data_IF_605309655575
#
_entry.id   IF_605309655575
#
_cell.length_a   1.000
_cell.length_b   1.000
_cell.length_c   1.000
_cell.angle_alpha   90.00
_cell.angle_beta   90.00
_cell.angle_gamma   90.00
#
_symmetry.space_group_name_H-M   'P 1'
#
loop_
_entity.id
_entity.type
_entity.pdbx_description
1 polymer ?
#
# COMPACT_ATOMS: atom_id res chain seq x y z
N UNK A 1 28.11 10.15 8.03
CA UNK A 1 29.03 10.29 6.85
C UNK A 1 27.91 10.73 6.18
N UNK A 2 28.08 12.02 5.57
CA UNK A 2 27.61 12.98 5.02
C UNK A 2 27.35 12.68 3.14
N UNK A 3 26.15 13.05 2.94
CA UNK A 3 25.47 12.85 1.82
C UNK A 3 25.11 14.27 0.75
N UNK A 4 25.69 14.82 0.03
CA UNK A 4 25.73 15.96 -0.77
C UNK A 4 24.90 15.62 -1.90
N UNK A 5 23.90 16.79 -2.20
CA UNK A 5 23.66 16.37 -3.75
C UNK A 5 23.07 18.08 -4.01
N UNK A 6 22.97 18.25 -5.21
CA UNK A 6 22.35 19.85 -5.99
C UNK A 6 21.41 20.37 -5.30
N UNK A 7 20.66 19.24 -4.93
CA UNK A 7 19.01 19.63 -4.39
C UNK A 7 18.62 18.87 -3.17
N UNK A 8 18.31 18.74 -1.98
CA UNK A 8 17.74 18.20 -0.98
C UNK A 8 16.47 18.20 -1.19
N UNK A 9 15.16 17.51 -1.44
CA UNK A 9 13.68 17.90 -1.48
C UNK A 9 13.04 16.74 0.10
N UNK A 10 13.08 17.29 1.12
CA UNK A 10 12.73 17.17 2.48
C UNK A 10 11.44 16.74 2.71
N UNK A 11 10.73 16.88 2.05
CA UNK A 11 9.12 16.47 2.11
C UNK A 11 8.44 16.94 3.65
N UNK A 12 9.44 18.06 3.96
CA UNK A 12 8.75 18.48 5.47
C UNK A 12 8.88 20.56 5.50
N UNK A 13 9.41 20.96 4.03
CA UNK A 13 9.94 22.07 3.69
C UNK A 13 9.94 22.31 2.48
N UNK A 14 10.41 23.34 1.87
CA UNK A 14 10.87 24.09 0.42
C UNK A 14 12.28 23.03 0.00
N UNK A 15 12.17 22.75 -0.81
CA UNK A 15 13.83 22.03 -1.33
C UNK A 15 14.82 22.63 -1.07
N UNK A 16 16.14 22.64 -0.82
CA UNK A 16 17.25 22.97 -0.18
C UNK A 16 17.94 22.83 -1.04
N UNK A 17 18.87 23.75 -1.81
CA UNK A 17 19.95 23.87 -2.73
C UNK A 17 21.19 23.82 -2.14
N UNK A 18 22.22 22.77 -2.98
CA UNK A 18 23.43 22.48 -2.63
C UNK A 18 22.85 21.90 -1.45
N UNK A 19 21.96 21.37 -1.42
CA UNK A 19 21.65 20.00 0.35
C UNK A 19 22.70 19.25 0.75
N UNK A 20 22.74 19.11 1.77
CA UNK A 20 23.09 17.95 2.51
C UNK A 20 22.25 17.07 3.56
N UNK A 21 23.12 15.60 3.56
CA UNK A 21 21.91 15.02 4.87
C UNK A 21 23.34 14.29 5.62
N UNK A 22 23.30 14.93 6.78
CA UNK A 22 24.21 13.80 7.61
C UNK A 22 23.79 12.74 8.26
N UNK A 23 24.41 11.12 8.29
CA UNK A 23 23.69 9.79 8.92
C UNK A 23 24.48 9.30 9.43
N UNK A 24 23.73 8.79 10.55
CA UNK A 24 24.73 7.82 11.41
C UNK A 24 23.56 6.93 12.28
N UNK A 25 24.23 5.66 12.51
CA UNK A 25 23.63 4.79 12.97
C UNK A 25 22.11 4.57 12.56
N UNK A 26 22.39 4.66 11.10
CA UNK A 26 20.80 4.06 10.44
C UNK A 26 20.12 5.42 10.68
N UNK A 27 20.26 6.54 11.07
CA UNK A 27 19.16 7.75 11.31
C UNK A 27 19.80 8.83 10.53
N UNK A 28 18.96 9.92 9.89
CA UNK A 28 19.34 10.86 9.98
C UNK A 28 19.97 11.79 10.91
N UNK A 29 21.11 12.38 11.21
CA UNK A 29 21.38 13.37 12.22
C UNK A 29 21.10 14.76 12.04
N UNK A 30 21.44 15.12 10.85
CA UNK A 30 21.43 16.43 10.61
C UNK A 30 20.81 16.93 8.75
N UNK A 31 20.32 18.05 8.45
CA UNK A 31 19.67 18.46 7.42
C UNK A 31 19.91 19.99 7.46
N UNK A 32 20.47 20.05 6.11
CA UNK A 32 20.84 21.75 5.79
C UNK A 32 21.73 22.07 4.32
N UNK A 33 22.04 23.17 4.23
CA UNK A 33 22.85 23.51 3.23
C UNK A 33 24.22 22.45 3.96
N UNK A 34 24.66 22.16 2.22
CA UNK A 34 26.20 22.04 2.46
C UNK A 34 27.37 22.30 3.15
N UNK A 35 27.43 23.51 3.27
CA UNK A 35 28.18 24.42 3.84
C UNK A 35 28.10 24.07 5.76
N UNK A 36 26.92 24.30 5.88
CA UNK A 36 26.77 24.41 7.42
C UNK A 36 26.83 22.69 8.05
N UNK A 37 26.38 22.32 6.75
CA UNK A 37 26.67 20.30 7.41
C UNK A 37 28.33 20.38 7.78
N UNK A 38 28.59 20.12 6.57
CA UNK A 38 30.33 19.98 6.32
C UNK A 38 30.95 20.65 7.60
N UNK A 39 30.71 21.86 7.99
CA UNK A 39 31.51 22.51 9.00
C UNK A 39 31.06 21.75 10.44
N UNK A 40 29.87 21.45 11.05
CA UNK A 40 29.63 20.61 11.89
C UNK A 40 30.07 19.15 12.12
N UNK A 41 29.95 18.66 11.01
CA UNK A 41 30.84 17.51 10.62
C UNK A 41 32.43 16.97 10.16
N UNK A 42 33.11 17.72 10.57
CA UNK A 42 34.44 17.77 10.01
C UNK A 42 34.84 16.58 10.46
N UNK A 43 35.64 15.65 8.93
CA UNK A 43 36.33 14.87 9.23
C UNK A 43 35.45 13.25 8.94
N UNK A 44 34.15 13.60 8.68
CA UNK A 44 33.39 12.61 8.06
C UNK A 44 32.88 12.17 6.76
N UNK A 45 33.15 10.96 6.30
CA UNK A 45 33.04 10.70 4.73
C UNK A 45 31.85 11.03 4.30
N UNK A 46 32.57 11.96 3.04
CA UNK A 46 31.34 12.71 1.88
C UNK A 46 31.06 11.99 0.79
N UNK A 47 30.09 11.11 0.66
CA UNK A 47 29.10 10.99 -0.96
C UNK A 47 28.77 12.06 -1.64
N UNK A 48 29.09 12.53 -2.75
CA UNK A 48 28.60 13.48 -2.95
C UNK A 48 28.01 12.77 -4.87
N UNK A 49 26.44 13.34 -4.49
CA UNK A 49 25.71 12.96 -5.94
C UNK A 49 25.77 13.76 -6.71
N UNK A 50 25.93 15.00 -6.81
CA UNK A 50 26.23 15.84 -8.14
C UNK A 50 25.14 16.55 -7.87
N UNK A 51 24.75 16.77 -9.41
CA UNK A 51 23.59 17.11 -10.09
C UNK A 51 22.40 16.50 -9.85
N UNK A 52 21.78 15.94 -8.60
CA UNK A 52 21.18 15.49 -7.87
C UNK A 52 19.88 15.29 -6.93
N UNK A 53 18.58 15.22 -7.40
CA UNK A 53 17.80 15.43 -5.91
C UNK A 53 17.63 14.07 -5.06
N UNK A 54 18.30 14.82 -3.91
CA UNK A 54 17.77 13.72 -2.82
C UNK A 54 16.63 13.61 -1.94
N UNK A 55 15.74 12.57 -1.98
CA UNK A 55 14.70 12.92 -1.03
C UNK A 55 14.39 11.31 -0.58
N UNK A 56 13.49 11.28 0.67
CA UNK A 56 13.27 10.02 1.10
C UNK A 56 12.97 8.50 0.01
N UNK A 57 13.12 7.81 0.50
CA UNK A 57 12.71 6.53 -0.05
C UNK A 57 11.71 6.43 -0.16
N UNK A 58 11.33 5.48 -1.44
CA UNK A 58 9.65 5.59 -1.94
C UNK A 58 9.18 4.81 -1.10
N UNK A 59 8.01 4.37 -1.10
CA UNK A 59 6.87 3.53 0.09
C UNK A 59 5.81 3.20 -0.49
N UNK A 60 6.01 2.15 -1.16
CA UNK A 60 4.86 1.31 -1.98
C UNK A 60 3.58 0.68 -0.76
N UNK A 61 2.49 1.28 -0.85
CA UNK A 61 1.41 1.38 0.74
C UNK A 61 0.95 -0.26 0.11
N UNK A 62 0.70 -1.00 -0.75
CA UNK A 62 0.36 -1.82 -1.67
C UNK A 62 0.84 -2.72 -2.96
N UNK A 63 1.01 -4.05 -2.56
CA UNK A 63 1.69 -4.84 -3.58
C UNK A 63 1.34 -6.16 -3.32
N UNK A 64 1.67 -7.33 -4.37
CA UNK A 64 1.63 -8.55 -3.96
C UNK A 64 2.95 -9.19 -4.62
N UNK A 65 4.14 -9.51 -4.12
CA UNK A 65 4.98 -9.68 -4.87
C UNK A 65 5.20 -11.10 -5.20
N UNK A 66 4.13 -11.73 -4.42
CA UNK A 66 4.12 -13.10 -4.54
C UNK A 66 3.30 -13.34 -6.36
N UNK A 67 2.58 -12.36 -6.67
CA UNK A 67 2.92 -12.82 -8.45
C UNK A 67 3.50 -11.49 -9.36
N UNK A 68 5.02 -11.29 -8.76
CA UNK A 68 6.12 -11.36 -9.75
C UNK A 68 6.09 -11.10 -10.98
N UNK A 69 6.14 -13.31 -10.59
CA UNK A 69 6.33 -14.34 -11.57
C UNK A 69 5.01 -14.23 -12.68
N UNK A 70 3.59 -13.77 -12.40
CA UNK A 70 2.78 -13.61 -13.83
C UNK A 70 2.81 -12.47 -14.36
N UNK A 71 3.93 -11.47 -14.57
CA UNK A 71 3.75 -10.43 -15.49
C UNK A 71 3.72 -10.89 -16.94
N UNK A 72 2.69 -9.91 -17.68
CA UNK A 72 2.21 -10.12 -18.50
C UNK A 72 1.67 -12.00 -18.95
N UNK A 73 1.72 -12.53 -17.97
CA UNK A 73 0.52 -13.97 -18.31
C UNK A 73 -0.48 -13.94 -18.59
N UNK A 74 -1.46 -13.00 -18.01
CA UNK A 74 -2.93 -12.94 -17.70
C UNK A 74 -3.18 -11.33 -19.11
N UNK A 75 -3.79 -11.41 -19.93
CA UNK A 75 -3.99 -10.64 -20.75
C UNK A 75 -5.06 -9.48 -20.14
N UNK A 76 -5.72 -8.37 -20.31
CA UNK A 76 -6.57 -7.24 -19.78
C UNK A 76 -7.48 -7.72 -20.21
N UNK A 77 -8.85 -8.22 -19.25
CA UNK A 77 -9.97 -9.09 -19.61
C UNK A 77 -11.38 -7.59 -19.13
N UNK A 78 -12.35 -7.59 -19.26
CA UNK A 78 -13.06 -6.93 -19.31
C UNK A 78 -14.66 -7.30 -17.86
N UNK A 79 -14.13 -8.43 -18.12
CA UNK A 79 -14.88 -9.41 -16.86
C UNK A 79 -13.60 -9.31 -15.95
N UNK A 80 -14.02 -8.73 -14.13
CA UNK A 80 -13.12 -9.05 -13.24
C UNK A 80 -13.24 -10.52 -12.99
N UNK A 81 -13.98 -11.25 -12.58
CA UNK A 81 -14.28 -12.50 -12.54
C UNK A 81 -13.69 -13.60 -13.55
N UNK A 82 -13.36 -12.97 -14.64
CA UNK A 82 -12.29 -13.88 -16.07
C UNK A 82 -10.63 -14.04 -15.07
N UNK A 83 -10.70 -12.55 -14.97
CA UNK A 83 -9.32 -12.41 -14.29
C UNK A 83 -9.12 -13.03 -13.52
N UNK A 84 -10.11 -13.34 -12.16
CA UNK A 84 -9.53 -14.01 -11.15
C UNK A 84 -9.56 -15.76 -11.66
N UNK A 85 -10.43 -15.76 -12.39
CA UNK A 85 -10.29 -17.61 -12.93
C UNK A 85 -8.60 -17.73 -13.84
N UNK A 86 -8.77 -16.58 -14.27
CA UNK A 86 -7.37 -16.99 -14.84
C UNK A 86 -6.09 -16.71 -14.58
N UNK A 87 -6.06 -16.05 -13.07
CA UNK A 87 -5.15 -15.98 -12.24
C UNK A 87 -4.71 -17.24 -11.04
N UNK A 88 -5.63 -17.64 -11.12
CA UNK A 88 -6.57 -18.54 -10.01
C UNK A 88 -6.01 -19.70 -10.60
N UNK A 89 -6.24 -20.13 -12.64
CA UNK A 89 -5.32 -21.03 -13.22
C UNK A 89 -3.76 -21.14 -13.13
N UNK A 90 -3.06 -19.76 -13.09
CA UNK A 90 -1.15 -19.61 -13.22
C UNK A 90 -1.10 -20.15 -12.20
N UNK A 91 -1.81 -19.73 -11.04
CA UNK A 91 -1.08 -19.70 -9.20
C UNK A 91 -1.47 -21.31 -8.96
N UNK A 92 -2.35 -21.90 -9.88
CA UNK A 92 -2.44 -23.67 -9.92
C UNK A 92 -1.17 -24.75 -10.08
N UNK A 93 0.26 -23.62 -10.55
CA UNK A 93 0.79 -24.37 -11.58
C UNK A 93 1.87 -24.06 -11.11
N UNK A 94 2.16 -23.11 -9.77
CA UNK A 94 3.19 -22.49 -8.98
C UNK A 94 3.25 -23.31 -7.59
N UNK A 95 4.69 -23.57 -7.86
CA UNK A 95 5.53 -24.40 -6.67
C UNK A 95 5.54 -23.29 -5.14
N UNK A 96 6.22 -23.62 -4.19
CA UNK A 96 6.42 -23.12 -3.26
C UNK A 96 7.92 -22.00 -3.59
N UNK A 97 8.84 -23.06 -4.12
CA UNK A 97 9.85 -22.55 -4.77
C UNK A 97 9.40 -21.26 -5.84
N UNK A 98 8.72 -21.44 -6.69
CA UNK A 98 8.13 -20.21 -7.85
C UNK A 98 8.15 -19.07 -6.85
N UNK A 99 6.97 -18.80 -6.00
CA UNK A 99 6.64 -18.07 -4.75
C UNK A 99 7.69 -17.47 -4.31
N UNK A 100 9.03 -18.08 -3.82
CA UNK A 100 9.93 -17.14 -3.30
C UNK A 100 10.85 -16.72 -4.02
N UNK A 101 10.96 -17.15 -5.19
CA UNK A 101 11.69 -16.40 -6.75
C UNK A 101 10.68 -15.48 -6.92
N UNK A 102 9.82 -15.54 -7.40
CA UNK A 102 8.76 -14.54 -7.50
C UNK A 102 9.06 -13.19 -6.63
N UNK A 103 9.08 -13.52 -5.01
CA UNK A 103 8.96 -12.41 -4.09
C UNK A 103 10.50 -11.87 -4.15
N UNK A 104 11.17 -12.90 -4.06
CA UNK A 104 12.86 -12.17 -4.13
C UNK A 104 13.30 -11.20 -5.93
N UNK A 105 12.92 -11.75 -6.70
CA UNK A 105 12.57 -11.18 -7.81
C UNK A 105 12.06 -9.63 -7.97
N UNK A 106 11.01 -9.64 -7.11
CA UNK A 106 9.51 -8.71 -6.64
C UNK A 106 10.76 -7.35 -5.92
N UNK A 107 11.38 -7.86 -4.66
CA UNK A 107 12.34 -7.24 -3.97
C UNK A 107 13.39 -6.28 -4.91
N UNK A 108 14.21 -7.03 -5.75
CA UNK A 108 15.10 -6.70 -6.56
C UNK A 108 14.61 -5.54 -7.41
N UNK A 109 13.42 -5.32 -7.93
CA UNK A 109 12.60 -4.48 -8.71
C UNK A 109 12.33 -3.29 -8.01
N UNK A 110 11.00 -3.89 -7.15
CA UNK A 110 11.12 -2.31 -6.25
C UNK A 110 12.21 -1.39 -5.76
N UNK A 111 13.23 -2.15 -5.31
CA UNK A 111 14.03 -1.29 -4.61
C UNK A 111 15.18 -0.72 -5.98
N UNK A 112 15.27 -1.48 -7.25
CA UNK A 112 16.42 -1.11 -8.17
C UNK A 112 15.12 -0.12 -8.51
N UNK A 113 13.73 0.60 -8.30
CA UNK A 113 13.09 2.02 -8.60
C UNK A 113 13.04 2.80 -7.26
N UNK A 114 13.91 2.37 -6.12
CA UNK A 114 13.77 3.44 -5.20
C UNK A 114 12.57 3.06 -3.83
N UNK A 115 12.07 2.12 -4.13
CA UNK A 115 11.09 1.85 -2.95
C UNK A 115 12.16 1.48 -2.17
N UNK A 116 11.80 1.79 -0.73
CA UNK A 116 12.81 1.21 0.51
C UNK A 116 11.98 0.63 1.45
N UNK A 117 10.82 1.12 1.36
CA UNK A 117 9.96 0.08 2.72
C UNK A 117 8.49 -0.20 1.47
N UNK A 118 8.24 -1.94 1.90
CA UNK A 118 6.68 -2.19 1.12
C UNK A 118 6.09 -2.21 2.41
N UNK A 119 4.71 -2.49 1.93
CA UNK A 119 3.61 -2.93 2.26
C UNK A 119 3.24 -4.41 1.46
N UNK A 120 3.76 -5.76 1.76
CA UNK A 120 3.62 -6.58 0.82
C UNK A 120 2.50 -7.71 1.16
N UNK A 121 1.26 -7.99 0.40
CA UNK A 121 0.57 -8.90 0.89
C UNK A 121 0.87 -10.41 0.25
N UNK A 122 0.68 -11.32 1.15
CA UNK A 122 0.92 -12.94 1.11
C UNK A 122 0.04 -13.51 1.35
N UNK A 123 -0.44 -14.29 0.28
CA UNK A 123 -1.15 -15.31 0.40
C UNK A 123 -0.31 -16.47 1.23
N UNK A 124 0.73 -16.29 1.27
CA UNK A 124 2.15 -18.03 2.18
C UNK A 124 2.96 -17.21 3.03
N UNK A 125 2.26 -16.77 4.20
CA UNK A 125 2.97 -16.30 5.68
C UNK A 125 4.26 -17.37 5.83
N UNK A 126 3.80 -18.98 5.44
CA UNK A 126 4.92 -19.80 5.83
C UNK A 126 6.22 -19.67 5.52
N UNK A 127 6.25 -18.97 4.01
CA UNK A 127 7.52 -18.90 2.99
C UNK A 127 7.97 -17.91 3.63
N UNK A 128 7.85 -16.50 4.33
CA UNK A 128 8.51 -15.60 4.72
C UNK A 128 9.82 -15.61 5.04
N UNK A 129 10.28 -16.89 6.04
CA UNK A 129 10.91 -17.19 7.14
C UNK A 129 12.32 -17.71 5.67
N UNK A 130 11.85 -18.06 4.64
CA UNK A 130 12.91 -18.44 3.42
C UNK A 130 13.24 -17.36 2.60
N UNK A 131 12.22 -15.78 2.92
CA UNK A 131 12.90 -14.73 2.41
C UNK A 131 13.52 -13.45 2.79
N UNK A 132 15.00 -13.25 1.80
CA UNK A 132 15.37 -12.40 2.43
C UNK A 132 15.10 -10.79 2.15
N UNK A 133 14.16 -9.90 2.80
CA UNK A 133 13.87 -8.68 2.47
C UNK A 133 14.86 -7.91 2.01
N UNK A 134 15.00 -7.20 1.32
CA UNK A 134 16.08 -5.97 0.64
C UNK A 134 15.97 -4.84 0.91
N UNK A 135 14.24 -4.61 1.47
CA UNK A 135 14.00 -3.27 1.92
C UNK A 135 13.09 -3.54 3.31
N UNK A 136 12.64 -2.41 3.89
CA UNK A 136 11.79 -2.77 5.05
C UNK A 136 10.00 -3.40 4.58
N UNK A 137 10.11 -3.87 5.38
CA UNK A 137 8.99 -4.89 4.54
C UNK A 137 7.33 -4.93 5.79
N UNK A 138 6.74 -4.52 5.54
CA UNK A 138 5.17 -4.94 6.52
C UNK A 138 4.86 -6.32 6.01
N UNK A 139 5.03 -7.72 5.84
CA UNK A 139 4.35 -8.50 5.66
C UNK A 139 2.65 -8.70 6.15
N UNK A 140 1.79 -8.77 4.97
CA UNK A 140 0.69 -8.98 5.68
C UNK A 140 -0.30 -10.11 5.38
N UNK A 141 -0.39 -11.01 6.07
CA UNK A 141 -1.22 -12.20 5.56
C UNK A 141 -2.04 -11.98 4.68
N UNK A 142 -2.55 -12.29 3.87
CA UNK A 142 -3.82 -12.37 3.17
C UNK A 142 -4.86 -13.57 3.30
N UNK A 143 -5.61 -13.63 3.92
CA UNK A 143 -6.67 -14.49 4.40
C UNK A 143 -8.09 -14.36 4.26
N UNK A 144 -8.74 -15.43 3.43
CA UNK A 144 -9.90 -16.12 2.53
C UNK A 144 -10.26 -17.26 3.76
N UNK A 145 -12.01 -16.99 3.60
CA UNK A 145 -12.67 -17.97 3.83
C UNK A 145 -13.77 -18.66 3.33
N UNK A 146 -13.81 -17.82 1.81
CA UNK A 146 -15.00 -18.00 1.49
C UNK A 146 -15.85 -19.34 1.04
N UNK A 147 -14.93 -20.55 1.59
CA UNK A 147 -15.92 -21.93 1.14
C UNK A 147 -16.09 -22.60 2.71
N UNK A 148 -15.47 -21.49 3.51
CA UNK A 148 -15.72 -22.13 4.88
C UNK A 148 -15.64 -21.47 6.05
N UNK A 149 -16.44 -20.22 6.65
CA UNK A 149 -16.45 -19.05 7.73
C UNK A 149 -16.27 -19.94 8.65
N UNK A 150 -16.50 -21.07 9.15
CA UNK A 150 -16.46 -22.05 10.25
C UNK A 150 -14.62 -21.91 11.03
N UNK A 151 -14.09 -21.72 9.97
CA UNK A 151 -12.64 -21.90 10.24
C UNK A 151 -12.37 -20.47 10.61
N UNK A 152 -12.94 -19.46 9.93
CA UNK A 152 -12.28 -18.03 10.42
C UNK A 152 -11.16 -18.14 11.76
N UNK A 153 -11.31 -17.99 12.63
CA UNK A 153 -10.36 -18.35 13.63
C UNK A 153 -9.22 -19.07 13.96
N UNK A 154 -9.29 -20.21 12.88
CA UNK A 154 -8.15 -21.18 12.83
C UNK A 154 -7.52 -21.05 11.80
N UNK A 155 -7.51 -20.11 10.55
CA UNK A 155 -6.99 -19.82 9.46
C UNK A 155 -5.54 -18.21 10.03
N UNK A 156 -6.23 -17.10 10.62
CA UNK A 156 -5.76 -16.23 11.27
C UNK A 156 -5.00 -16.97 12.40
N UNK A 157 -5.27 -17.39 13.33
CA UNK A 157 -4.17 -17.79 14.54
C UNK A 157 -3.09 -18.52 13.54
N UNK A 158 -3.28 -19.42 12.57
CA UNK A 158 -2.31 -19.67 11.76
C UNK A 158 -1.33 -18.85 11.05
N UNK A 159 -2.19 -18.21 10.48
CA UNK A 159 -1.19 -16.90 9.93
C UNK A 159 -0.25 -15.80 10.92
N UNK A 160 -0.83 -15.67 12.16
CA UNK A 160 -0.23 -14.95 13.39
C UNK A 160 1.07 -15.52 13.76
N UNK A 161 0.92 -16.78 13.69
CA UNK A 161 2.34 -17.85 14.48
C UNK A 161 3.25 -17.75 13.78
N UNK A 162 2.67 -17.39 12.09
CA UNK A 162 3.86 -17.58 10.80
C UNK A 162 4.66 -15.74 10.94
N UNK A 163 3.74 -14.85 11.43
CA UNK A 163 4.36 -13.73 11.14
C UNK A 163 4.88 -13.35 12.28
N UNK A 164 4.43 -13.65 13.75
CA UNK A 164 4.81 -12.95 14.80
C UNK A 164 6.27 -12.97 15.11
N UNK A 165 7.13 -13.85 14.63
CA UNK A 165 8.36 -13.04 14.55
C UNK A 165 9.30 -12.66 13.74
N UNK A 166 7.95 -11.65 12.77
CA UNK A 166 8.94 -10.79 12.35
C UNK A 166 8.60 -9.40 12.32
N UNK A 167 9.45 -8.33 12.58
CA UNK A 167 9.56 -7.12 12.86
C UNK A 167 8.19 -6.58 12.70
N UNK A 168 8.02 -6.36 11.64
CA UNK A 168 6.93 -5.41 10.62
C UNK A 168 5.86 -6.35 9.83
N UNK A 169 4.30 -6.54 10.74
CA UNK A 169 3.30 -7.23 10.46
C UNK A 169 2.05 -6.79 10.27
N UNK A 170 1.05 -7.44 9.59
CA UNK A 170 -0.28 -7.25 9.70
C UNK A 170 -0.99 -8.09 9.38
N UNK A 171 -2.63 -8.14 9.42
CA UNK A 171 -3.32 -8.95 8.37
C UNK A 171 -4.34 -8.22 7.37
N UNK A 172 -4.59 -9.08 6.05
CA UNK A 172 -4.82 -8.73 5.15
C UNK A 172 -6.33 -9.92 5.16
N UNK A 173 -7.59 -9.02 5.84
CA UNK A 173 -8.80 -10.37 5.58
C UNK A 173 -8.94 -9.77 3.50
N UNK A 174 -8.84 -10.03 2.68
CA UNK A 174 -8.90 -10.31 1.19
C UNK A 174 -9.77 -9.07 0.79
N UNK A 175 -10.68 -9.67 1.11
CA UNK A 175 -12.01 -8.71 0.48
C UNK A 175 -13.51 -8.86 0.63
N UNK A 176 -14.02 -8.27 0.87
CA UNK A 176 -15.69 -8.72 1.64
C UNK A 176 -16.39 -9.79 1.00
N UNK A 177 -16.16 -9.48 -0.28
CA UNK A 177 -16.49 -10.65 -0.90
C UNK A 177 -15.55 -12.06 -1.28
N UNK A 178 -14.85 -12.18 -0.25
CA UNK A 178 -14.10 -13.65 -0.56
C UNK A 178 -13.64 -13.44 1.30
N UNK A 179 -14.23 -12.78 2.20
CA UNK A 179 -13.33 -12.88 3.51
C UNK A 179 -14.93 -12.78 4.11
N UNK A 180 -15.19 -13.70 5.54
CA UNK A 180 -16.45 -13.83 6.39
C UNK A 180 -16.29 -12.57 7.46
N UNK A 181 -17.69 -11.91 7.55
CA UNK A 181 -17.56 -11.43 9.22
C UNK A 181 -17.15 -11.56 10.10
N UNK A 182 -16.84 -13.07 9.97
CA UNK A 182 -15.99 -13.69 11.35
C UNK A 182 -14.30 -13.80 11.09
N UNK A 183 -14.14 -13.91 9.79
CA UNK A 183 -12.49 -13.67 9.66
C UNK A 183 -12.19 -12.05 10.02
N UNK A 184 -12.74 -11.30 9.49
CA UNK A 184 -13.04 -9.91 9.63
C UNK A 184 -12.99 -9.41 11.21
N UNK A 185 -13.96 -10.20 11.99
CA UNK A 185 -13.97 -10.13 13.38
C UNK A 185 -12.84 -10.30 14.15
N UNK A 186 -12.07 -11.61 13.95
CA UNK A 186 -11.06 -12.22 13.97
C UNK A 186 -9.74 -11.42 13.83
N UNK A 187 -9.73 -10.94 13.02
CA UNK A 187 -8.11 -9.91 12.50
C UNK A 187 -8.31 -8.62 13.04
N UNK A 188 -9.97 -8.52 13.77
CA UNK A 188 -9.77 -6.84 14.29
C UNK A 188 -9.73 -7.06 16.04
N UNK A 189 -9.69 -8.18 16.35
CA UNK A 189 -9.48 -8.54 17.78
C UNK A 189 -8.18 -8.61 17.80
N UNK A 190 -7.23 -9.42 16.85
CA UNK A 190 -5.84 -9.45 17.10
C UNK A 190 -4.97 -8.49 16.55
N UNK A 191 -5.25 -7.22 15.41
CA UNK A 191 -5.10 -6.14 15.66
C UNK A 191 -5.52 -5.23 16.60
N UNK A 192 -6.43 -5.68 17.44
CA UNK A 192 -6.07 -4.90 18.84
C UNK A 192 -5.10 -5.04 19.70
N UNK A 193 -5.04 -6.41 20.54
CA UNK A 193 -4.28 -7.20 21.09
C UNK A 193 -2.92 -7.11 20.57
N UNK A 194 -2.44 -7.27 19.49
CA UNK A 194 -0.89 -6.99 19.23
C UNK A 194 -0.51 -5.81 18.46
N UNK A 195 -1.75 -5.01 18.32
CA UNK A 195 -1.59 -3.76 18.37
C UNK A 195 -0.60 -3.21 16.03
N UNK A 196 -1.04 -4.24 15.47
CA UNK A 196 -0.17 -4.42 13.99
C UNK A 196 -1.74 -4.02 12.88
N UNK A 197 -1.16 -3.34 11.46
CA UNK A 197 -2.27 -3.35 10.81
C UNK A 197 -2.85 -4.15 10.53
N UNK A 198 -3.99 -2.98 9.85
CA UNK A 198 -5.13 -4.29 9.02
C UNK A 198 -5.16 -4.00 7.39
N UNK A 199 -4.71 -4.22 6.58
CA UNK A 199 -5.58 -3.89 4.71
C UNK A 199 -6.41 -4.66 4.28
N UNK A 200 -7.28 -4.30 3.18
CA UNK A 200 -8.34 -4.75 2.81
C UNK A 200 -8.57 -4.42 1.36
N UNK A 201 -8.97 -5.92 0.43
CA UNK A 201 -9.57 -4.78 -0.89
C UNK A 201 -11.13 -4.49 -1.06
N UNK A 202 -11.48 -3.38 -1.23
CA UNK A 202 -12.54 -3.00 -1.13
C UNK A 202 -12.78 -1.98 -2.56
N UNK A 203 -14.16 -2.22 -2.88
CA UNK A 203 -15.34 -1.38 -3.41
C UNK A 203 -14.03 -1.35 -5.34
N UNK A 204 -13.39 -2.82 -5.21
CA UNK A 204 -12.62 -2.91 -6.20
C UNK A 204 -12.76 -2.57 -7.89
N UNK A 205 -14.13 -3.25 -8.53
CA UNK A 205 -14.78 -3.53 -9.46
C UNK A 205 -16.50 -3.71 -9.75
N UNK A 206 -16.77 -2.97 -10.65
CA UNK A 206 -18.33 -3.11 -11.12
C UNK A 206 -18.84 -4.02 -10.44
N UNK A 207 -18.22 -5.33 -10.74
CA UNK A 207 -18.48 -6.84 -10.50
C UNK A 207 -19.14 -6.82 -8.94
N UNK A 208 -17.59 -6.21 -7.99
CA UNK A 208 -18.08 -6.49 -7.14
C UNK A 208 -19.23 -5.69 -6.52
N UNK A 209 -19.59 -4.32 -6.77
CA UNK A 209 -20.20 -3.05 -6.84
C UNK A 209 -22.12 -3.91 -7.49
N UNK A 210 -22.17 -4.45 -8.32
CA UNK A 210 -23.18 -5.08 -8.86
C UNK A 210 -23.72 -6.29 -7.84
N UNK A 211 -23.10 -7.32 -7.46
CA UNK A 211 -22.58 -8.39 -6.38
C UNK A 211 -23.67 -7.85 -5.05
N UNK A 212 -22.71 -7.11 -4.90
CA UNK A 212 -23.55 -6.24 -3.29
C UNK A 212 -24.85 -5.48 -3.15
N UNK A 213 -24.66 -4.71 -4.35
CA UNK A 213 -25.96 -3.81 -4.91
C UNK A 213 -27.09 -4.27 -5.30
N UNK A 214 -26.97 -5.63 -6.19
CA UNK A 214 -27.78 -5.89 -7.07
C UNK A 214 -28.61 -7.88 -6.57
N UNK A 215 -27.04 -8.14 -6.21
CA UNK A 215 -27.67 -9.55 -5.76
C UNK A 215 -27.27 -10.80 -7.10
N UNK A 216 -26.40 -10.12 -8.27
CA UNK A 216 -26.49 -10.63 -9.29
C UNK A 216 -24.70 -9.85 -10.14
N UNK A 217 -24.70 -10.88 -11.36
CA UNK A 217 -23.09 -10.50 -11.95
C UNK A 217 -22.51 -11.31 -11.98
N UNK A 218 -21.61 -11.28 -12.94
CA UNK A 218 -20.67 -12.37 -13.02
C UNK A 218 -19.48 -13.21 -11.86
N UNK A 219 -19.61 -11.75 -10.80
CA UNK A 219 -19.08 -12.74 -9.50
C UNK A 219 -20.02 -13.10 -8.79
N UNK A 220 -21.11 -12.42 -8.64
CA UNK A 220 -22.16 -12.90 -7.68
C UNK A 220 -22.21 -14.31 -8.27
N UNK A 221 -21.85 -15.01 -9.78
CA UNK A 221 -22.59 -16.46 -9.63
C UNK A 221 -21.25 -17.48 -9.56
N UNK A 222 -19.94 -16.38 -10.00
CA UNK A 222 -18.64 -17.42 -9.63
C UNK A 222 -18.47 -18.01 -7.94
N UNK A 223 -19.21 -16.96 -7.17
CA UNK A 223 -18.72 -16.82 -5.70
C UNK A 223 -20.33 -17.83 -5.11
N UNK A 224 -20.88 -17.27 -5.98
CA UNK A 224 -22.02 -18.62 -5.14
C UNK A 224 -22.02 -20.45 -5.70
N UNK A 225 -21.52 -20.66 -6.86
CA UNK A 225 -20.83 -21.55 -6.99
C UNK A 225 -19.68 -22.53 -6.28
N UNK A 226 -18.69 -21.86 -5.86
CA UNK A 226 -17.92 -21.66 -4.71
C UNK A 226 -18.31 -22.19 -3.79
N UNK A 227 -19.72 -21.94 -3.25
CA UNK A 227 -20.21 -21.75 -1.81
C UNK A 227 -20.35 -20.87 -0.60
N UNK A 228 -20.12 -19.65 -1.52
CA UNK A 228 -20.74 -17.99 -0.54
C UNK A 228 -21.86 -18.23 -0.36
N UNK A 229 -21.93 -17.74 1.37
CA UNK A 229 -22.96 -17.38 1.80
C UNK A 229 -23.48 -16.07 0.88
N UNK A 230 -24.60 -15.68 -0.10
CA UNK A 230 -24.74 -15.00 -1.06
C UNK A 230 -26.02 -13.90 0.32
N UNK A 231 -26.62 -13.92 1.47
CA UNK A 231 -27.53 -13.47 1.67
C UNK A 231 -26.95 -12.05 2.31
N UNK A 232 -25.72 -11.75 2.03
CA UNK A 232 -25.70 -10.48 2.08
C UNK A 232 -25.48 -9.70 0.48
N UNK A 233 -26.13 -10.24 -0.37
CA UNK A 233 -25.81 -9.29 -1.83
C UNK A 233 -27.39 -9.46 -2.02
N UNK A 234 -27.30 -7.87 -2.52
CA UNK A 234 -28.55 -7.12 -3.29
C UNK A 234 -29.26 -6.34 -1.81
N UNK A 235 -28.44 -6.12 -1.62
CA UNK A 235 -28.70 -5.31 -0.31
C UNK A 235 -28.20 -3.73 0.52
N UNK A 236 -26.99 -3.62 -0.19
CA UNK A 236 -26.19 -2.84 0.09
C UNK A 236 -24.90 -2.45 -1.23
N UNK A 237 -23.88 -1.05 -0.82
CA UNK A 237 -22.81 -1.08 -1.82
C UNK A 237 -21.34 -1.88 -0.93
N UNK A 238 -20.53 -2.16 -1.63
CA UNK A 238 -19.36 -3.05 -0.87
C UNK A 238 -18.66 -2.27 0.36
N UNK A 239 -18.90 -0.80 0.11
CA UNK A 239 -18.53 -0.05 1.58
C UNK A 239 -19.46 -0.42 2.55
N UNK A 240 -20.83 -0.09 2.41
CA UNK A 240 -22.04 -0.19 3.52
C UNK A 240 -21.50 -1.47 3.97
N UNK A 241 -20.88 -2.87 3.31
CA UNK A 241 -21.18 -3.88 3.70
C UNK A 241 -20.22 -4.27 4.75
N UNK A 242 -18.62 -3.82 3.78
CA UNK A 242 -17.70 -3.66 4.83
C UNK A 242 -17.76 -2.96 5.99
N UNK A 243 -18.55 -1.79 6.08
CA UNK A 243 -18.27 -1.10 7.41
C UNK A 243 -19.36 -1.57 8.74
N UNK A 244 -20.57 -2.48 7.81
CA UNK A 244 -21.82 -3.26 9.13
C UNK A 244 -20.71 -4.45 9.34
N UNK A 245 -19.43 -5.06 8.65
CA UNK A 245 -19.11 -6.17 9.23
C UNK A 245 -17.86 -5.83 10.32
N UNK A 246 -17.03 -4.59 9.86
CA UNK A 246 -15.57 -4.04 10.31
C UNK A 246 -16.11 -2.74 11.24
N UNK A 247 -15.81 -3.04 12.90
CA UNK A 247 -16.37 -2.49 13.62
C UNK A 247 -17.23 -2.83 14.73
N UNK A 248 -17.59 -4.25 14.47
CA UNK A 248 -18.84 -4.86 15.39
C UNK A 248 -18.01 -5.15 16.39
N UNK A 249 -16.56 -5.35 16.30
CA UNK A 249 -15.48 -5.74 17.30
C UNK A 249 -15.63 -4.86 18.78
N UNK A 250 -17.20 -5.01 19.57
CA UNK A 250 -16.97 -4.50 21.29
C UNK A 250 -17.86 -4.35 21.48
N UNK A 251 -19.49 -5.47 21.30
CA UNK A 251 -19.96 -5.56 22.34
C UNK A 251 -20.89 -6.82 21.73
N UNK A 252 -20.86 -7.98 22.30
CA UNK A 252 -21.52 -9.11 21.64
C UNK A 252 -23.09 -9.04 22.56
N UNK A 253 -23.40 -7.73 23.54
CA UNK A 253 -24.80 -8.19 23.94
C UNK A 253 -24.72 -5.90 24.17
N UNK A 254 -25.63 -6.29 22.68
CA UNK A 254 -26.66 -4.94 22.95
C UNK A 254 -27.92 -5.45 22.31
N UNK A 255 -29.03 -5.24 22.81
CA UNK A 255 -30.59 -5.54 22.34
C UNK A 255 -31.03 -5.00 21.56
N UNK A 256 -31.54 -5.68 20.28
CA UNK A 256 -31.86 -4.76 19.63
C UNK A 256 -33.34 -3.38 19.56
N UNK A 257 -33.38 -2.94 20.86
CA UNK A 257 -34.41 -2.42 21.41
C UNK A 257 -34.35 -0.68 21.27
N UNK A 258 -33.48 0.05 20.28
CA UNK A 258 -33.59 1.29 20.35
C UNK A 258 -33.45 1.66 18.59
N UNK A 259 -34.29 1.73 17.93
CA UNK A 259 -34.18 2.15 16.39
C UNK A 259 -33.69 3.34 16.20
N UNK A 260 -32.50 3.91 16.64
CA UNK A 260 -32.31 4.91 16.01
C UNK A 260 -30.68 3.85 15.74
N UNK A 261 -30.82 3.88 14.13
CA UNK A 261 -29.60 3.87 13.56
C UNK A 261 -28.33 3.92 14.05
N UNK A 262 -27.74 3.02 14.63
CA UNK A 262 -26.69 3.59 15.81
C UNK A 262 -25.24 3.56 14.29
N UNK A 263 -24.12 4.48 14.44
CA UNK A 263 -23.64 4.98 13.58
C UNK A 263 -22.49 3.79 13.81
N UNK A 264 -21.25 3.10 12.98
CA UNK A 264 -21.05 2.20 12.89
C UNK A 264 -19.60 2.57 12.87
N UNK A 265 -19.13 2.47 13.93
CA UNK A 265 -17.66 3.38 14.22
C UNK A 265 -16.52 2.23 13.79
N UNK A 266 -15.89 2.64 12.91
CA UNK A 266 -14.47 1.38 12.32
C UNK A 266 -13.91 1.91 13.30
N UNK A 267 -13.20 2.25 14.36
CA UNK A 267 -12.21 2.54 15.56
C UNK A 267 -10.88 1.90 15.25
N UNK A 268 -10.51 1.61 14.35
CA UNK A 268 -9.05 0.95 13.76
C UNK A 268 -8.36 1.38 12.33
N UNK A 269 -7.30 1.71 12.36
CA UNK A 269 -6.54 2.30 11.07
C UNK A 269 -6.70 0.74 10.16
N UNK A 270 -7.39 1.01 9.02
CA UNK A 270 -7.22 0.18 7.84
C UNK A 270 -6.79 1.10 6.09
N UNK A 271 -5.62 -0.11 6.16
CA UNK A 271 -5.23 0.38 4.82
C UNK A 271 -6.21 0.03 3.76
N UNK A 272 -7.07 0.70 3.45
CA UNK A 272 -8.24 -0.04 2.06
C UNK A 272 -7.61 0.37 0.61
N UNK A 273 -7.32 -0.66 0.01
CA UNK A 273 -6.68 -0.89 -1.41
C UNK A 273 -8.16 -0.51 -2.40
N UNK A 274 -8.20 -0.16 -3.59
CA UNK A 274 -8.61 0.53 -4.25
C UNK A 274 -9.84 1.39 -4.71
N UNK A 275 -10.96 1.30 -4.06
CA UNK A 275 -12.06 1.77 -3.53
C UNK A 275 -12.36 3.07 -4.73
N UNK A 276 -12.55 1.84 -6.09
CA UNK A 276 -12.90 2.04 -7.21
C UNK A 276 -14.39 2.87 -7.71
N UNK A 277 -15.26 2.04 -6.73
CA UNK A 277 -16.88 1.98 -7.50
C UNK A 277 -17.48 2.29 -5.97
N UNK A 278 -17.01 3.26 -5.96
CA UNK A 278 -17.99 4.18 -4.76
C UNK A 278 -19.27 4.74 -5.45
N UNK A 279 -20.43 5.19 -4.48
CA UNK A 279 -21.55 5.91 -4.76
C UNK A 279 -21.89 7.36 -4.05
N UNK A 280 -22.66 7.98 -4.61
CA UNK A 280 -22.94 9.65 -3.51
C UNK A 280 -22.93 8.71 -2.18
N UNK A 281 -23.82 7.67 -1.55
CA UNK A 281 -24.01 7.27 0.15
C UNK A 281 -22.95 7.04 0.48
N UNK A 282 -21.88 6.48 -0.74
CA UNK A 282 -20.44 6.10 0.58
C UNK A 282 -19.39 7.09 0.69
N UNK A 283 -20.05 8.12 0.55
CA UNK A 283 -18.95 9.29 0.65
C UNK A 283 -19.89 9.92 2.22
N UNK A 284 -20.80 9.69 2.24
CA UNK A 284 -21.56 9.73 4.09
C UNK A 284 -21.26 8.56 4.62
N UNK A 285 -20.84 7.62 4.22
CA UNK A 285 -20.30 6.73 5.15
C UNK A 285 -19.22 6.89 5.48
N UNK A 286 -18.38 7.54 4.60
CA UNK A 286 -16.91 7.43 4.65
C UNK A 286 -16.58 8.91 5.73
N UNK A 287 -17.32 9.45 5.95
CA UNK A 287 -17.24 10.69 6.40
C UNK A 287 -16.48 10.41 7.99
N UNK A 288 -17.07 9.21 8.62
CA UNK A 288 -16.72 8.78 9.75
C UNK A 288 -15.58 8.38 9.92
N UNK A 289 -15.21 6.98 9.41
CA UNK A 289 -13.95 6.22 9.65
C UNK A 289 -12.95 7.03 8.58
N UNK A 290 -12.93 8.30 8.07
CA UNK A 290 -12.15 9.02 7.16
C UNK A 290 -10.92 8.99 8.23
N UNK A 291 -10.52 9.27 9.19
CA UNK A 291 -9.46 9.56 10.12
C UNK A 291 -8.75 7.80 10.37
N UNK A 292 -9.80 7.33 10.08
CA UNK A 292 -8.82 6.11 10.06
C UNK A 292 -8.31 5.16 9.08
N UNK A 293 -8.95 5.22 7.92
CA UNK A 293 -8.60 5.00 6.74
C UNK A 293 -7.36 5.65 5.89
N UNK A 294 -6.52 4.93 5.31
CA UNK A 294 -5.59 5.49 3.84
C UNK A 294 -6.26 4.45 2.99
N UNK A 295 -6.51 5.50 2.12
CA UNK A 295 -6.66 4.62 0.60
C UNK A 295 -5.75 4.47 -0.61
N UNK A 296 -5.19 3.66 -0.90
CA UNK A 296 -4.17 3.10 -1.69
C UNK A 296 -4.93 2.73 -3.08
N UNK A 297 -4.54 3.83 -3.97
CA UNK A 297 -4.50 3.94 -5.34
C UNK A 297 -3.45 3.32 -6.07
N UNK A 298 -4.04 2.36 -7.17
CA UNK A 298 -3.12 1.63 -8.22
C UNK A 298 -3.46 1.95 -9.48
N UNK A 299 -2.61 3.20 -10.16
CA UNK A 299 -3.40 3.78 -11.21
C UNK A 299 -2.96 2.89 -12.48
N UNK A 300 -2.18 2.00 -12.31
CA UNK A 300 -1.71 1.46 -13.54
C UNK A 300 -2.82 -0.35 -13.71
N UNK A 301 -2.67 -0.34 -12.32
CA UNK A 301 -3.73 -1.78 -12.19
C UNK A 301 -5.25 -1.24 -12.64
N UNK A 302 -5.38 -0.15 -12.24
CA UNK A 302 -6.93 0.59 -12.04
C UNK A 302 -6.94 0.71 -14.16
N UNK A 303 -5.99 1.24 -14.38
CA UNK A 303 -6.05 1.38 -15.94
C UNK A 303 -6.13 0.13 -16.51
N UNK A 304 -5.55 -1.16 -15.91
CA UNK A 304 -5.40 -2.37 -16.49
C UNK A 304 -6.65 -3.40 -16.93
N UNK A 305 -7.76 -2.73 -15.62
CA UNK A 305 -9.06 -3.23 -15.46
C UNK A 305 -10.00 -1.89 -16.03
N UNK A 306 -9.49 -1.09 -16.70
CA UNK A 306 -10.71 -0.44 -17.05
C UNK A 306 -11.67 0.05 -15.76
N UNK A 307 -11.20 0.29 -14.38
CA UNK A 307 -12.34 0.80 -13.74
C UNK A 307 -12.48 1.99 -13.79
N UNK A 308 -14.01 2.30 -13.07
CA UNK A 308 -14.65 3.68 -13.17
C UNK A 308 -13.49 4.72 -13.10
N UNK A 309 -13.75 5.84 -13.02
CA UNK A 309 -13.47 7.32 -12.85
C UNK A 309 -12.74 6.93 -11.29
N UNK A 310 -11.60 6.99 -10.79
CA UNK A 310 -11.49 7.27 -9.60
C UNK A 310 -11.77 8.81 -8.41
N UNK A 311 -12.79 8.89 -7.34
CA UNK A 311 -13.23 9.71 -7.15
C UNK A 311 -12.20 10.89 -6.29
N UNK A 312 -10.99 10.68 -7.08
CA UNK A 312 -9.82 11.41 -5.65
C UNK A 312 -10.35 12.99 -4.87
N UNK A 313 -10.77 13.80 -5.95
CA UNK A 313 -11.26 14.42 -5.73
C UNK A 313 -12.03 14.74 -3.94
N UNK A 314 -12.99 13.69 -4.28
CA UNK A 314 -14.00 13.52 -3.21
C UNK A 314 -13.55 13.27 -2.13
N UNK A 315 -12.87 12.09 -2.19
CA UNK A 315 -11.77 11.02 -1.03
C UNK A 315 -11.55 12.03 -0.37
N UNK A 316 -10.30 13.17 -1.04
CA UNK A 316 -9.09 14.00 -0.71
C UNK A 316 -10.29 15.01 0.23
N UNK A 317 -11.16 15.51 -0.43
CA UNK A 317 -12.15 16.19 0.38
C UNK A 317 -12.90 15.76 1.73
N UNK A 318 -13.91 14.54 1.53
CA UNK A 318 -13.70 13.64 3.11
C UNK A 318 -12.59 13.77 3.62
N UNK A 319 -11.53 14.43 3.64
CA UNK A 319 -10.43 13.94 4.69
C UNK A 319 -9.59 12.82 4.68
N UNK A 320 -9.59 11.84 3.64
CA UNK A 320 -8.91 10.49 3.62
C UNK A 320 -7.51 11.25 3.28
N UNK A 321 -6.51 10.03 3.65
CA UNK A 321 -5.58 10.21 3.45
C UNK A 321 -5.12 9.03 1.84
N UNK A 322 -4.45 9.65 1.05
CA UNK A 322 -4.70 8.78 -0.29
C UNK A 322 -2.92 8.64 -0.40
N UNK A 323 -2.34 7.71 -0.97
CA UNK A 323 -1.47 6.75 -1.11
C UNK A 323 -1.05 5.86 -2.06
N UNK A 324 -0.35 6.03 -2.32
CA UNK A 324 0.21 4.82 -4.17
C UNK A 324 0.69 3.56 -3.83
N UNK A 325 -0.07 2.83 -4.54
CA UNK A 325 0.62 1.40 -4.83
C UNK A 325 0.75 0.49 -6.13
N UNK A 326 1.25 -0.44 -5.78
CA UNK A 326 1.53 -0.95 -7.19
C UNK A 326 0.89 -2.30 -7.89
N UNK A 327 -0.04 -2.95 -6.87
CA UNK A 327 -0.74 -4.05 -6.55
C UNK A 327 0.15 -5.01 -7.34
N UNK A 328 0.05 -6.03 -7.63
CA UNK A 328 0.39 -7.21 -8.59
C UNK A 328 0.87 -7.21 -9.75
N UNK A 329 2.02 -7.88 -10.25
CA UNK A 329 2.53 -7.51 -11.68
C UNK A 329 1.62 -8.45 -12.36
N UNK A 330 0.58 -9.04 -12.11
CA UNK A 330 -0.69 -9.75 -12.62
C UNK A 330 -1.72 -8.98 -13.03
N UNK A 331 -1.31 -7.31 -13.10
CA UNK A 331 -2.49 -6.57 -13.43
C UNK A 331 -1.08 -5.42 -13.96
N UNK A 332 -0.11 -5.35 -14.01
CA UNK A 332 0.76 -4.02 -13.80
C UNK A 332 2.34 -4.86 -14.40
N UNK A 333 3.08 -3.82 -15.14
CA UNK A 333 4.17 -3.84 -16.01
C UNK A 333 5.67 -4.25 -15.01
N UNK A 334 5.47 -3.25 -14.24
CA UNK A 334 6.50 -3.40 -13.09
C UNK A 334 6.58 -2.72 -11.70
N UNK A 335 7.25 -3.02 -10.91
CA UNK A 335 7.01 -2.61 -9.45
C UNK A 335 7.21 -0.42 -9.34
N UNK A 336 7.38 -0.28 -10.37
CA UNK A 336 7.85 1.52 -10.32
C UNK A 336 6.61 2.54 -9.87
N UNK A 337 6.84 3.12 -8.79
CA UNK A 337 6.27 4.40 -7.95
C UNK A 337 6.50 5.19 -8.91
N UNK A 338 7.10 5.70 -9.63
CA UNK A 338 7.54 6.44 -10.48
C UNK A 338 6.52 6.42 -11.55
N UNK A 339 6.41 5.39 -12.31
CA UNK A 339 5.34 5.45 -12.99
C UNK A 339 3.57 5.01 -12.55
N UNK A 340 3.08 4.72 -11.44
CA UNK A 340 2.17 4.74 -10.29
C UNK A 340 2.03 6.32 -10.41
N UNK A 341 2.85 6.80 -9.91
CA UNK A 341 3.14 8.95 -10.19
C UNK A 341 2.63 9.86 -11.20
N UNK A 342 3.57 8.87 -12.12
CA UNK A 342 2.60 9.84 -14.01
C UNK A 342 1.55 9.23 -14.57
N UNK A 343 1.15 7.79 -13.90
CA UNK A 343 0.09 7.39 -14.30
C UNK A 343 -1.37 8.22 -13.53
N UNK A 344 -0.69 8.53 -12.17
CA UNK A 344 -1.54 9.08 -11.76
C UNK A 344 -2.10 10.68 -11.83
N UNK A 345 -1.26 11.27 -12.19
CA UNK A 345 -0.51 12.93 -13.17
C UNK A 345 -1.45 13.04 -14.40
N UNK A 346 -1.09 11.89 -15.23
CA UNK A 346 -1.81 12.13 -16.42
C UNK A 346 -3.51 12.07 -16.17
N UNK A 347 -3.72 11.09 -15.52
CA UNK A 347 -4.97 11.14 -14.47
C UNK A 347 -6.04 12.46 -13.80
N UNK A 348 -4.70 13.16 -13.10
CA UNK A 348 -5.42 14.06 -12.63
C UNK A 348 -4.04 15.59 -12.26
N UNK A 349 -4.26 15.65 -13.98
CA UNK A 349 -3.59 16.88 -14.33
C UNK A 349 -3.14 18.17 -13.51
N UNK A 350 -3.66 18.47 -13.09
CA UNK A 350 -4.56 19.72 -11.55
C UNK A 350 -3.98 19.50 -10.79
N UNK A 351 -3.11 18.39 -10.10
CA UNK A 351 -2.65 18.04 -8.68
C UNK A 351 -1.22 18.24 -8.73
N UNK A 352 -0.32 19.03 -7.76
CA UNK A 352 0.29 19.20 -7.58
C UNK A 352 1.46 18.16 -7.39
N UNK A 353 2.83 18.15 -7.69
CA UNK A 353 3.83 17.35 -7.84
C UNK A 353 4.26 16.76 -6.69
N UNK A 354 4.01 17.70 -5.46
CA UNK A 354 4.20 18.14 -4.48
C UNK A 354 3.11 17.09 -3.50
N UNK A 355 2.17 16.92 -3.91
CA UNK A 355 0.94 16.36 -3.47
C UNK A 355 0.98 15.01 -4.06
N UNK A 356 1.34 14.62 -5.22
CA UNK A 356 1.46 13.23 -5.65
C UNK A 356 2.86 12.61 -5.05
N UNK A 357 4.12 13.59 -5.24
CA UNK A 357 5.59 12.24 -4.34
C UNK A 357 4.65 12.50 -2.73
N UNK A 358 3.79 13.17 -2.10
CA UNK A 358 3.58 12.81 -0.61
C UNK A 358 2.72 11.88 -0.80
N UNK A 359 1.96 11.30 -1.67
CA UNK A 359 1.14 9.57 -1.45
C UNK A 359 2.01 8.36 -2.04
N UNK A 360 3.58 9.09 -1.89
CA UNK A 360 4.72 7.76 -2.18
C UNK A 360 5.85 7.89 -0.94
N UNK A 361 5.24 8.81 -0.14
CA UNK A 361 6.44 9.49 0.80
C UNK A 361 5.26 9.42 1.77
N UNK A 362 5.13 10.63 2.52
CA UNK A 362 4.32 11.08 3.99
C UNK A 362 3.29 10.63 3.84
N UNK A 363 2.29 10.47 3.16
CA UNK A 363 1.10 9.99 3.08
C UNK A 363 1.09 8.45 3.19
N UNK A 364 1.78 7.73 2.91
CA UNK A 364 2.08 6.27 3.05
C UNK A 364 3.01 6.18 4.17
N UNK A 365 3.42 6.69 4.18
CA UNK A 365 4.54 6.52 6.01
C UNK A 365 3.64 6.71 6.98
N UNK A 366 2.24 7.83 7.21
CA UNK A 366 1.38 7.75 7.55
C UNK A 366 0.06 6.39 7.72
N UNK A 367 0.50 6.10 6.41
CA UNK A 367 -0.93 4.66 6.37
C UNK A 367 0.34 3.75 7.11
N UNK A 368 1.12 3.13 7.31
CA UNK A 368 1.91 2.58 7.88
C UNK A 368 2.06 2.77 9.76
N UNK A 369 1.63 3.81 9.97
CA UNK A 369 2.15 4.69 11.53
C UNK A 369 3.30 4.88 11.66
N UNK A 370 4.06 5.48 10.47
CA UNK A 370 5.44 5.64 10.57
C UNK A 370 6.14 7.18 9.96
N UNK A 371 4.59 8.12 10.20
CA UNK A 371 4.97 9.57 9.94
C UNK A 371 6.03 9.94 10.66
N UNK A 372 6.20 9.71 12.08
CA UNK A 372 7.34 10.09 12.92
C UNK A 372 8.95 9.66 12.50
N UNK A 373 9.02 8.54 11.54
CA UNK A 373 10.23 8.00 11.38
C UNK A 373 10.70 7.52 10.03
N UNK A 374 9.31 7.79 9.12
CA UNK A 374 9.65 7.60 7.50
C UNK A 374 9.03 8.46 6.69
N UNK A 375 9.33 8.63 5.60
CA UNK A 375 8.81 9.59 4.42
C UNK A 375 9.21 11.29 3.88
N UNK A 376 10.57 11.65 5.39
CA UNK A 376 10.34 12.59 5.16
C UNK A 376 12.49 12.62 5.53
N UNK A 377 12.84 13.75 4.81
CA UNK A 377 14.32 13.85 5.14
C UNK A 377 14.73 14.93 6.05
N UNK A 378 14.83 14.42 7.39
CA UNK A 378 14.91 15.45 8.62
C UNK A 378 15.03 14.17 9.84
N UNK A 379 16.10 15.29 10.69
CA UNK A 379 16.62 14.87 11.87
C UNK A 379 15.70 13.93 12.76
N UNK A 380 16.53 12.80 13.23
CA UNK A 380 15.80 11.67 13.92
C UNK A 380 14.67 10.63 13.07
N UNK A 381 14.65 10.90 12.18
CA UNK A 381 14.25 9.97 10.74
C UNK A 381 15.15 8.77 10.29
N UNK A 382 14.48 7.41 10.21
CA UNK A 382 15.10 6.79 9.48
C UNK A 382 16.48 7.18 7.97
N UNK A 383 17.33 6.66 8.08
CA UNK A 383 17.68 7.09 7.28
C UNK A 383 18.19 6.13 5.24
N UNK A 384 16.40 6.55 5.14
CA UNK A 384 15.96 5.47 3.75
C UNK A 384 16.30 6.83 2.86
N UNK A 385 16.83 6.56 1.96
CA UNK A 385 16.70 7.83 1.00
C UNK A 385 17.04 7.17 -0.53
N UNK A 386 16.56 8.22 -1.20
CA UNK A 386 17.23 7.91 -2.98
C UNK A 386 17.51 9.10 -3.64
N UNK A 387 18.24 9.18 -5.11
CA UNK A 387 18.80 10.22 -5.36
C UNK A 387 18.54 9.83 -6.80
N UNK A 388 17.66 10.90 -7.72
CA UNK A 388 17.29 10.71 -8.90
C UNK A 388 17.72 12.18 -9.81
N UNK A 389 18.35 12.18 -11.09
CA UNK A 389 18.84 13.25 -11.57
C UNK A 389 17.87 14.55 -11.88
N UNK A 390 18.10 16.04 -11.04
CA UNK A 390 17.57 17.06 -11.10
C UNK A 390 18.63 18.13 -11.72
N UNK A 391 17.80 19.11 -12.53
CA UNK A 391 18.42 20.27 -12.93
C UNK A 391 18.33 21.37 -11.89
N UNK A 392 17.48 21.79 -10.85
CA UNK A 392 17.65 22.82 -10.08
C UNK A 392 16.03 22.54 -8.91
N UNK A 393 16.68 23.12 -7.76
CA UNK A 393 15.41 23.12 -6.77
C UNK A 393 14.38 23.56 -6.96
N UNK A 394 13.79 24.65 -7.87
CA UNK A 394 12.73 24.99 -8.05
C UNK A 394 12.17 24.00 -9.29
N UNK A 395 12.24 23.21 -10.29
CA UNK A 395 11.79 21.92 -10.46
C UNK A 395 11.86 20.40 -10.06
N UNK A 396 11.95 20.28 -8.91
CA UNK A 396 12.86 19.61 -8.59
C UNK A 396 11.49 17.94 -8.40
N UNK A 397 10.20 18.95 -7.73
CA UNK A 397 9.43 17.74 -7.66
C UNK A 397 8.40 17.42 -8.74
N UNK A 398 8.64 18.04 -9.81
CA UNK A 398 8.13 18.08 -10.87
C UNK A 398 9.21 17.13 -12.17
N UNK A 399 10.28 17.47 -11.69
CA UNK A 399 11.43 15.93 -12.20
C UNK A 399 11.36 14.90 -11.55
N UNK A 400 11.06 15.03 -10.22
CA UNK A 400 10.57 13.62 -9.80
C UNK A 400 9.30 12.93 -10.15
N UNK A 401 8.34 13.00 -10.84
CA UNK A 401 7.30 12.65 -10.67
C UNK A 401 7.82 12.38 -12.31
N UNK A 402 8.39 13.31 -12.98
CA UNK A 402 8.81 13.02 -14.24
C UNK A 402 9.69 12.06 -14.77
N UNK A 403 10.56 11.38 -13.36
CA UNK A 403 11.36 10.25 -13.26
C UNK A 403 10.84 8.99 -13.60
N UNK A 404 11.69 8.33 -14.69
CA UNK A 404 11.26 7.01 -14.84
C UNK A 404 11.97 5.63 -15.20
N UNK A 405 13.50 5.71 -14.54
CA UNK A 405 14.53 5.01 -14.93
C UNK A 405 14.43 4.60 -13.41
N UNK A 406 15.28 3.36 -13.19
CA UNK A 406 15.83 3.05 -12.29
C UNK A 406 16.69 4.19 -11.44
N UNK A 407 17.03 4.29 -10.03
CA UNK A 407 17.69 5.27 -9.30
C UNK A 407 19.26 4.76 -9.55
N UNK A 408 20.13 5.91 -9.35
CA UNK A 408 21.03 5.35 -9.57
C UNK A 408 21.53 5.38 -8.35
N UNK A 409 21.28 6.05 -7.12
CA UNK A 409 21.58 5.75 -5.72
C UNK A 409 20.84 5.63 -4.65
N UNK A 410 20.83 4.77 -3.62
CA UNK A 410 19.68 3.99 -2.72
C UNK A 410 20.63 4.26 -1.44
N UNK A 411 19.47 4.33 -0.64
CA UNK A 411 20.20 4.05 1.06
C UNK A 411 18.79 3.54 2.01
N UNK A 412 19.23 2.20 2.85
CA UNK A 412 18.12 1.72 3.73
C UNK A 412 18.58 1.34 4.69
N UNK A 413 17.81 2.12 5.94
CA UNK A 413 18.77 2.08 7.41
C UNK A 413 19.86 2.53 7.51
N UNK A 414 20.21 3.27 6.58
CA UNK A 414 21.78 3.95 6.51
C UNK A 414 22.52 3.33 5.65
N UNK A 415 22.24 2.14 4.99
CA UNK A 415 23.21 1.58 4.37
C UNK A 415 23.25 1.64 3.11
N UNK A 416 24.21 2.32 2.60
CA UNK A 416 23.95 2.63 1.14
C UNK A 416 23.95 1.17 0.34
N UNK A 417 23.03 0.90 -0.51
CA UNK A 417 22.68 0.06 -1.37
C UNK A 417 23.54 0.07 -3.18
N UNK A 418 24.20 -0.83 -3.28
CA UNK A 418 24.94 -0.67 -4.25
C UNK A 418 23.79 -0.99 -5.59
N UNK A 419 24.05 -0.33 -6.31
CA UNK A 419 23.14 -0.74 -7.89
C UNK A 419 23.86 -1.93 -8.55
N UNK A 420 22.95 -2.63 -8.40
CA UNK A 420 23.49 -4.00 -9.01
C UNK A 420 23.47 -3.83 -10.48
#
# INVERSE_FOLDING_TARGET
MIIRAGTVVTMDGPPIENGAVAASGGRITNVGKFSDISATNSGEQIVDLGEQALLPGLINAHCHLDYTCLRGKIPPSKSFTEWIRAINAEKANLSPEDYIRSINDGFAEAKRFGTTTLANLTGFPELIRRIKSLVRTWWFAELIDVGDPSHANEVVDLAVEKLKSGEHWGLAPHAPFTASANLYRRCEEIAQRENVLLTTHLAESREEASMFQEGSGPLYDFLKEIGRNMSACGRQTPVGYFLSIAGRGGSANRSESDGRSQAIEVNRPYLVAHLNEVTESDFNLLERPAKNFSIIHCPRSHAYFGHSPFQFHKLRKGGLNICLGTDSLASNEDLSLFAEMQAFQKRFPNVSAEEIVKMVTTNSARALRQENSLGKVRSGFVADLIAVPCAGSTSALEEIVAFDRPVSWSMVGGQVQNSA
#
